data_IF_323847158743
#
_entry.id   IF_323847158743
#
_cell.length_a   1.000
_cell.length_b   1.000
_cell.length_c   1.000
_cell.angle_alpha   90.00
_cell.angle_beta   90.00
_cell.angle_gamma   90.00
#
_symmetry.space_group_name_H-M   'P 1'
#
loop_
_entity.id
_entity.type
_entity.pdbx_description
1 polymer ?
#
# COMPACT_ATOMS: atom_id res chain seq x y z
N UNK A 1 -9.25 -14.34 5.89
CA UNK A 1 -7.52 -13.50 5.41
C UNK A 1 -7.34 -13.96 6.75
N UNK A 2 -6.01 -13.88 7.00
CA UNK A 2 -4.78 -13.76 7.88
C UNK A 2 -5.07 -12.65 8.80
N UNK A 3 -4.95 -12.77 10.04
CA UNK A 3 -4.75 -12.04 11.21
C UNK A 3 -3.36 -11.32 11.24
N UNK A 4 -3.46 -10.47 10.66
CA UNK A 4 -3.01 -9.27 10.82
C UNK A 4 -2.41 -8.03 11.79
N UNK A 5 -3.95 -7.89 12.49
CA UNK A 5 -3.59 -6.99 13.15
C UNK A 5 -3.20 -7.23 14.60
N UNK A 6 -4.04 -8.62 15.15
CA UNK A 6 -2.73 -9.16 16.10
C UNK A 6 -1.10 -9.06 16.55
N UNK A 7 -0.70 -9.59 15.59
CA UNK A 7 0.94 -9.36 15.78
C UNK A 7 1.36 -8.02 15.45
N UNK A 8 0.60 -7.10 14.93
CA UNK A 8 0.59 -5.65 15.10
C UNK A 8 0.72 -5.30 16.33
N UNK A 9 -0.72 -5.64 17.19
CA UNK A 9 -0.88 -4.84 18.61
C UNK A 9 0.32 -5.62 19.63
N UNK A 10 0.36 -6.77 19.52
CA UNK A 10 1.81 -7.11 20.42
C UNK A 10 2.69 -6.46 20.25
N UNK A 11 3.45 -5.80 18.78
CA UNK A 11 4.64 -5.28 18.71
C UNK A 11 4.55 -3.82 19.16
N UNK A 12 3.19 -3.16 19.10
CA UNK A 12 2.79 -2.13 19.85
C UNK A 12 3.03 -1.80 21.41
N UNK A 13 2.66 -2.78 21.61
CA UNK A 13 3.13 -2.83 23.42
C UNK A 13 3.87 -3.17 23.99
N UNK A 14 4.96 -3.81 22.97
CA UNK A 14 6.34 -4.31 23.13
C UNK A 14 7.27 -3.20 23.18
N UNK A 15 6.28 -2.08 22.46
CA UNK A 15 6.85 -0.84 22.20
C UNK A 15 6.78 -0.11 23.24
N UNK A 16 6.04 -0.03 24.40
CA UNK A 16 5.45 0.49 25.39
C UNK A 16 3.77 1.70 24.98
N UNK A 17 3.40 1.22 23.80
CA UNK A 17 2.52 2.12 23.08
C UNK A 17 1.17 1.30 23.39
N UNK A 18 0.28 2.35 23.46
CA UNK A 18 -1.00 2.46 23.74
C UNK A 18 -2.00 1.81 21.88
N UNK A 19 -1.85 2.71 21.30
CA UNK A 19 -2.31 2.47 20.03
C UNK A 19 -0.87 2.66 18.77
N UNK A 20 -1.25 2.03 17.62
CA UNK A 20 -1.00 2.55 16.51
C UNK A 20 -1.60 2.44 15.37
N UNK A 21 -1.43 4.36 14.99
CA UNK A 21 -1.81 4.43 13.72
C UNK A 21 -1.15 4.26 12.16
N UNK A 22 -1.81 3.83 11.57
CA UNK A 22 -1.38 3.28 10.18
C UNK A 22 -2.23 3.81 9.13
N UNK A 23 -1.45 5.05 9.06
CA UNK A 23 -2.14 6.05 7.19
C UNK A 23 -1.44 5.60 5.77
N UNK A 24 -0.96 4.77 6.16
CA UNK A 24 -0.07 4.32 4.49
C UNK A 24 -0.85 3.74 4.13
N UNK A 25 -1.87 3.77 2.90
CA UNK A 25 -2.87 3.17 2.24
C UNK A 25 -2.09 1.35 1.75
N UNK A 26 -1.10 1.24 1.48
CA UNK A 26 -0.56 -0.15 1.36
C UNK A 26 -0.89 -1.02 2.22
N UNK A 27 -0.37 -0.17 4.29
CA UNK A 27 -0.47 -1.00 5.25
C UNK A 27 -1.75 -1.20 5.91
N UNK A 28 -2.69 0.04 5.32
CA UNK A 28 -3.90 -0.23 5.60
C UNK A 28 -4.61 -1.22 4.79
N UNK A 29 -4.24 -1.32 3.27
CA UNK A 29 -5.17 -2.45 2.66
C UNK A 29 -4.40 -4.17 3.40
N UNK A 30 -3.09 -3.78 3.27
CA UNK A 30 -2.46 -5.11 3.96
C UNK A 30 -2.99 -5.65 5.47
N UNK A 31 -3.48 -4.42 6.33
CA UNK A 31 -4.12 -5.08 7.37
C UNK A 31 -5.62 -5.50 7.27
N UNK A 32 -6.47 -4.41 6.54
CA UNK A 32 -7.40 -4.59 6.69
C UNK A 32 -8.65 -5.35 5.52
N UNK A 33 -7.45 -5.30 4.23
CA UNK A 33 -7.94 -5.35 2.90
C UNK A 33 -8.68 -4.30 1.76
N UNK A 34 -9.04 -3.34 2.75
CA UNK A 34 -9.76 -2.17 2.08
C UNK A 34 -8.40 -1.42 1.03
N UNK A 35 -9.58 -1.81 -0.03
CA UNK A 35 -8.75 -0.64 -1.46
C UNK A 35 -8.88 0.54 -2.16
N UNK A 36 -9.54 1.25 -0.67
CA UNK A 36 -9.77 2.50 -1.44
C UNK A 36 -9.00 3.19 -0.70
N UNK A 37 -9.16 4.70 -1.20
CA UNK A 37 -7.98 5.90 -1.22
C UNK A 37 -8.01 7.04 0.14
N UNK A 38 -8.59 6.78 0.87
CA UNK A 38 -9.04 7.18 2.04
C UNK A 38 -9.16 6.40 2.99
N UNK A 39 -8.43 6.14 4.17
CA UNK A 39 -8.74 5.59 5.78
C UNK A 39 -7.51 5.21 5.86
N UNK A 40 -7.90 5.04 7.33
CA UNK A 40 -6.43 5.17 8.62
C UNK A 40 -7.19 3.80 9.60
N UNK A 41 -6.19 2.77 10.28
CA UNK A 41 -6.07 2.19 11.26
C UNK A 41 -5.55 2.32 12.33
N UNK A 42 -6.30 2.18 13.48
CA UNK A 42 -6.02 2.02 14.64
C UNK A 42 -6.00 0.45 15.17
N UNK A 43 -4.42 0.39 15.50
CA UNK A 43 -4.23 -0.87 16.27
C UNK A 43 -3.76 -0.98 17.65
N UNK A 44 -4.25 -1.27 18.77
CA UNK A 44 -4.00 -2.00 19.86
C UNK A 44 -4.07 -2.52 20.38
N UNK A 45 -4.01 -2.91 21.93
CA UNK A 45 -4.40 -4.11 22.78
C UNK A 45 -6.51 -4.31 22.85
N UNK A 46 -6.59 -5.40 22.12
CA UNK A 46 -8.26 -5.69 21.83
C UNK A 46 -8.73 -4.57 21.47
N UNK A 47 -8.23 -3.60 20.16
CA UNK A 47 -8.49 -2.80 19.27
C UNK A 47 -8.47 -2.62 18.43
N UNK A 48 -9.27 -2.60 17.09
CA UNK A 48 -9.21 -2.82 16.07
C UNK A 48 -9.75 -1.84 15.33
N UNK A 49 -9.71 -0.67 14.81
CA UNK A 49 -10.46 0.50 14.19
C UNK A 49 -10.42 1.02 13.25
N UNK A 50 -11.25 0.90 11.75
CA UNK A 50 -10.91 1.33 10.98
C UNK A 50 -11.30 2.62 10.49
N UNK A 51 -10.87 3.50 9.60
CA UNK A 51 -11.45 4.93 9.76
C UNK A 51 -11.66 5.89 8.29
N UNK A 52 -12.62 6.15 7.85
CA UNK A 52 -12.86 7.18 6.56
C UNK A 52 -14.08 7.47 6.56
N UNK A 53 -14.21 7.83 5.23
CA UNK A 53 -15.05 9.14 5.20
C UNK A 53 -16.48 8.54 4.66
N UNK A 54 -17.66 9.10 4.51
CA UNK A 54 -18.59 8.92 3.68
C UNK A 54 -18.95 8.44 2.56
N UNK A 55 -17.93 8.38 1.58
CA UNK A 55 -17.71 8.25 0.10
C UNK A 55 -17.35 6.67 0.01
N UNK A 56 -16.82 5.83 1.27
CA UNK A 56 -16.67 4.78 1.17
C UNK A 56 -17.30 3.95 2.44
N UNK A 57 -18.14 4.42 2.87
CA UNK A 57 -19.01 4.02 3.92
C UNK A 57 -19.47 2.55 3.63
N UNK A 58 -20.14 2.22 2.47
CA UNK A 58 -20.73 0.48 2.27
C UNK A 58 -19.02 -0.25 1.25
N UNK A 59 -17.96 0.05 1.21
CA UNK A 59 -16.90 -0.72 0.94
C UNK A 59 -15.88 -0.95 1.93
N UNK A 60 -16.18 0.16 3.19
CA UNK A 60 -15.43 -0.36 4.30
C UNK A 60 -15.90 -1.46 4.97
N UNK A 61 -17.40 -1.44 4.76
CA UNK A 61 -18.10 -2.37 5.95
C UNK A 61 -18.03 -3.64 4.83
N UNK A 62 -18.34 -3.65 3.59
CA UNK A 62 -17.74 -4.97 2.80
C UNK A 62 -16.16 -5.58 2.98
N UNK A 63 -15.62 -4.75 2.92
CA UNK A 63 -13.93 -5.23 2.99
C UNK A 63 -12.57 -4.91 3.91
N UNK A 64 -13.73 -4.42 4.98
CA UNK A 64 -13.13 -4.33 6.67
C UNK A 64 -13.18 -5.66 7.34
N UNK A 65 -13.66 -6.57 7.10
CA UNK A 65 -14.08 -7.74 7.71
C UNK A 65 -13.29 -7.61 9.61
N UNK A 66 -14.29 -7.84 10.65
CA UNK A 66 -13.33 -7.83 11.46
C UNK A 66 -12.67 -6.79 12.49
N UNK A 67 -13.31 -5.35 11.70
CA UNK A 67 -12.54 -4.28 12.24
C UNK A 67 -14.01 -3.61 12.50
N UNK A 68 -13.91 -2.44 13.42
CA UNK A 68 -14.98 -1.36 14.33
C UNK A 68 -14.88 -0.02 12.84
N UNK A 69 -15.91 -0.21 12.00
CA UNK A 69 -15.14 0.82 10.84
C UNK A 69 -16.04 2.54 11.98
N UNK A 70 -15.31 3.44 11.70
CA UNK A 70 -15.74 4.85 11.94
C UNK A 70 -15.76 5.65 10.88
N UNK A 71 -16.92 6.31 10.08
CA UNK A 71 -17.42 7.24 9.41
C UNK A 71 -16.80 8.38 9.84
N UNK A 72 -15.95 8.94 9.35
CA UNK A 72 -15.56 10.23 10.04
C UNK A 72 -16.73 11.32 9.58
N UNK A 73 -17.39 11.99 10.17
CA UNK A 73 -17.87 13.50 9.87
C UNK A 73 -16.89 14.56 9.64
N UNK A 74 -17.41 15.89 8.52
CA UNK A 74 -16.84 16.85 9.06
C UNK A 74 -14.84 16.94 8.47
N UNK A 75 -13.73 17.34 8.97
CA UNK A 75 -12.78 18.30 9.15
C UNK A 75 -12.12 16.63 9.36
N UNK A 76 -10.85 15.68 8.23
CA UNK A 76 -10.57 14.16 8.54
C UNK A 76 -9.75 14.41 9.76
N UNK A 77 -8.89 15.49 9.55
CA UNK A 77 -7.37 15.26 10.71
C UNK A 77 -8.42 15.43 12.66
N UNK A 78 -9.00 16.23 12.32
CA UNK A 78 -10.16 16.62 13.46
C UNK A 78 -10.61 14.86 13.92
N UNK A 79 -11.32 14.53 13.24
CA UNK A 79 -12.03 13.22 13.50
C UNK A 79 -11.49 12.02 13.67
N UNK A 80 -9.52 12.12 13.25
CA UNK A 80 -8.92 11.17 12.87
C UNK A 80 -8.04 11.42 14.87
N UNK A 81 -7.77 12.66 15.07
CA UNK A 81 -7.07 12.99 16.49
C UNK A 81 -8.01 12.89 17.70
N UNK A 82 -9.63 12.84 16.93
CA UNK A 82 -10.24 12.67 18.23
C UNK A 82 -10.48 10.86 18.57
N UNK A 83 -9.99 10.00 17.97
CA UNK A 83 -9.85 8.50 18.08
C UNK A 83 -8.77 8.22 18.97
N UNK A 84 -7.71 9.15 18.85
CA UNK A 84 -6.74 8.94 19.73
C UNK A 84 -6.32 9.14 20.66
N UNK A 85 -5.26 8.32 21.80
CA UNK A 85 -5.53 8.22 23.28
C UNK A 85 -4.22 7.66 23.80
N UNK A 86 -3.73 7.77 24.81
CA UNK A 86 -2.29 7.37 25.33
C UNK A 86 -1.00 7.47 24.23
N UNK A 87 -0.74 6.64 24.72
CA UNK A 87 0.72 7.25 23.73
C UNK A 87 0.89 6.47 22.37
N UNK A 88 0.65 7.09 21.44
CA UNK A 88 0.29 6.99 19.70
C UNK A 88 1.10 6.71 18.92
N UNK A 89 2.04 5.70 18.56
CA UNK A 89 2.64 5.34 17.72
C UNK A 89 2.18 6.01 16.16
N UNK A 90 2.96 6.24 15.36
CA UNK A 90 3.27 6.65 14.12
C UNK A 90 4.10 6.63 12.77
N UNK A 91 3.69 6.39 11.59
CA UNK A 91 4.49 6.10 10.89
C UNK A 91 5.05 7.20 10.22
N UNK A 92 6.34 7.85 10.87
CA UNK A 92 7.04 8.71 10.89
C UNK A 92 8.08 8.88 10.12
N UNK A 93 8.25 7.86 8.83
CA UNK A 93 8.63 7.31 7.58
C UNK A 93 7.54 7.92 6.04
N UNK A 94 6.33 7.59 6.81
CA UNK A 94 5.32 7.83 5.52
C UNK A 94 4.46 9.79 5.98
N UNK A 95 4.18 9.95 7.04
CA UNK A 95 3.33 10.86 7.65
C UNK A 95 4.05 12.14 7.59
N UNK A 96 3.88 12.97 6.77
CA UNK A 96 3.94 14.25 6.71
C UNK A 96 4.66 15.43 8.08
N UNK A 97 5.73 15.98 8.50
CA UNK A 97 6.08 16.45 9.29
C UNK A 97 4.82 17.62 9.67
N UNK A 98 4.60 18.25 8.37
CA UNK A 98 2.85 19.01 8.54
C UNK A 98 2.16 18.41 9.59
N UNK A 99 1.53 17.08 8.67
CA UNK A 99 0.43 16.37 8.99
C UNK A 99 0.38 15.85 10.74
N UNK A 100 1.52 15.25 10.74
CA UNK A 100 1.75 15.13 12.28
C UNK A 100 1.61 15.95 13.12
N UNK A 101 2.48 17.33 13.09
CA UNK A 101 2.19 18.44 13.90
C UNK A 101 0.83 19.17 13.77
N UNK A 102 -0.39 19.13 12.59
CA UNK A 102 -1.71 19.34 12.54
C UNK A 102 -2.64 18.25 13.63
N UNK A 103 -2.46 16.95 13.43
CA UNK A 103 -2.74 16.02 14.79
C UNK A 103 -2.04 15.94 16.31
N UNK A 104 -1.25 16.58 16.20
CA UNK A 104 -0.64 16.49 17.58
C UNK A 104 -1.32 18.14 18.38
N UNK A 105 -1.85 19.17 17.48
CA UNK A 105 -2.38 19.94 17.80
C UNK A 105 -3.93 19.49 18.15
N UNK A 106 -4.47 18.84 17.89
CA UNK A 106 -5.89 18.57 17.51
C UNK A 106 -6.13 17.14 18.69
N UNK A 107 -4.97 16.51 19.48
CA UNK A 107 -5.22 15.54 20.04
C UNK A 107 -5.81 15.93 21.39
N UNK A 108 -6.66 14.86 22.12
CA UNK A 108 -7.42 14.69 23.12
C UNK A 108 -6.48 14.87 24.16
N UNK A 109 -6.39 15.24 25.26
CA UNK A 109 -5.63 15.83 26.84
C UNK A 109 -4.90 14.61 27.28
N UNK A 110 -3.74 14.45 27.24
CA UNK A 110 -3.24 12.98 27.60
C UNK A 110 -2.67 12.37 26.86
N UNK A 111 -2.73 12.68 25.04
CA UNK A 111 -2.77 11.60 24.54
C UNK A 111 -1.40 12.39 23.70
N UNK A 112 -0.19 11.31 23.15
CA UNK A 112 0.78 11.82 22.64
C UNK A 112 0.77 11.13 21.21
N UNK A 113 1.64 11.93 19.81
CA UNK A 113 2.28 10.96 18.93
C UNK A 113 3.80 10.52 19.31
N UNK A 114 3.90 9.59 18.82
CA UNK A 114 5.31 8.99 19.21
C UNK A 114 5.93 8.46 17.66
N UNK A 115 6.92 9.01 17.53
CA UNK A 115 7.36 8.31 16.00
C UNK A 115 8.08 7.02 16.12
N UNK A 116 7.47 5.93 15.09
CA UNK A 116 7.52 4.77 15.99
C UNK A 116 7.30 4.05 14.36
N UNK A 117 7.87 4.60 13.00
CA UNK A 117 7.75 3.83 11.63
C UNK A 117 8.22 2.21 11.49
N UNK A 118 7.91 1.95 10.44
CA UNK A 118 8.14 0.19 10.38
C UNK A 118 7.93 -0.84 10.91
N UNK A 119 6.74 -0.53 11.59
CA UNK A 119 6.18 -1.91 12.58
C UNK A 119 5.56 -2.83 11.56
N UNK A 120 4.37 -2.05 10.74
CA UNK A 120 3.36 -3.08 9.34
C UNK A 120 4.76 -3.25 8.13
N UNK A 121 5.49 -2.69 8.26
CA UNK A 121 6.83 -3.26 6.98
C UNK A 121 7.32 -4.36 7.34
N UNK A 122 7.59 -4.37 8.58
CA UNK A 122 8.45 -5.36 9.56
C UNK A 122 7.50 -7.04 9.38
N UNK A 123 6.01 -6.59 9.32
CA UNK A 123 5.40 -7.89 9.20
C UNK A 123 4.82 -8.41 7.61
N UNK A 124 4.90 -7.16 7.17
CA UNK A 124 4.64 -7.34 5.37
C UNK A 124 6.64 -8.15 4.59
N UNK A 125 7.36 -7.73 5.79
CA UNK A 125 8.41 -8.69 5.33
C UNK A 125 8.95 -9.89 5.05
N UNK A 126 7.72 -10.59 6.21
CA UNK A 126 7.56 -12.14 5.90
C UNK A 126 6.29 -12.59 5.26
N UNK A 127 6.30 -12.94 4.58
CA UNK A 127 5.39 -13.51 3.45
C UNK A 127 4.59 -14.99 3.77
N UNK A 128 3.00 -14.44 3.70
CA UNK A 128 2.45 -15.55 4.17
C UNK A 128 1.91 -16.50 2.95
N UNK A 129 1.76 -17.68 2.99
CA UNK A 129 1.54 -19.46 1.43
C UNK A 129 0.71 -17.74 0.59
N UNK A 130 -0.37 -17.06 1.01
CA UNK A 130 -1.28 -16.40 -0.33
C UNK A 130 -0.24 -15.35 -0.71
N UNK A 131 0.22 -14.45 -0.09
CA UNK A 131 1.30 -13.90 -0.40
C UNK A 131 2.11 -14.76 -1.35
N UNK A 132 3.05 -15.42 -0.92
CA UNK A 132 3.68 -16.28 -2.19
C UNK A 132 3.05 -16.28 -3.34
N UNK A 133 1.81 -17.45 -3.18
CA UNK A 133 0.98 -17.77 -4.48
C UNK A 133 0.96 -16.72 -5.24
N UNK A 134 0.26 -15.32 -4.92
CA UNK A 134 -0.37 -14.24 -5.51
C UNK A 134 1.51 -13.69 -5.89
N UNK A 135 2.65 -13.65 -5.63
CA UNK A 135 4.05 -13.39 -6.12
C UNK A 135 4.65 -14.11 -7.30
N UNK A 136 4.17 -15.51 -7.06
CA UNK A 136 4.57 -16.36 -7.95
C UNK A 136 3.38 -16.47 -9.11
N UNK A 137 2.65 -16.20 -9.28
CA UNK A 137 1.61 -15.71 -9.91
C UNK A 137 1.73 -14.73 -11.07
N UNK A 138 2.09 -13.60 -10.59
CA UNK A 138 2.57 -12.60 -11.22
C UNK A 138 3.64 -12.25 -11.81
N UNK A 139 5.02 -13.78 -11.16
CA UNK A 139 6.00 -13.99 -11.71
C UNK A 139 5.43 -14.73 -13.35
N UNK A 140 5.29 -15.41 -12.94
CA UNK A 140 4.57 -16.60 -14.33
C UNK A 140 4.11 -15.90 -15.15
N UNK A 141 2.92 -14.43 -14.66
CA UNK A 141 2.59 -14.11 -16.00
C UNK A 141 3.56 -12.98 -16.70
N UNK A 142 4.18 -12.31 -15.84
CA UNK A 142 5.85 -11.51 -16.30
C UNK A 142 6.10 -13.05 -17.36
N UNK A 143 7.24 -13.77 -16.77
CA UNK A 143 7.78 -14.35 -17.62
C UNK A 143 7.28 -15.18 -18.83
N UNK A 144 6.06 -15.63 -19.42
CA UNK A 144 5.02 -15.69 -19.86
C UNK A 144 5.08 -14.56 -20.97
N UNK A 145 4.70 -12.97 -20.85
CA UNK A 145 4.71 -11.97 -21.41
C UNK A 145 6.01 -11.54 -22.28
N UNK A 146 6.83 -11.77 -21.22
CA UNK A 146 8.52 -11.86 -21.70
C UNK A 146 8.98 -13.14 -22.96
N UNK A 147 8.58 -14.07 -23.17
CA UNK A 147 8.36 -15.00 -23.80
C UNK A 147 7.87 -14.79 -25.07
N UNK A 148 6.91 -14.69 -25.00
CA UNK A 148 5.69 -14.49 -26.01
C UNK A 148 6.24 -12.93 -26.72
N UNK A 149 6.61 -11.93 -26.04
CA UNK A 149 7.19 -10.83 -26.93
C UNK A 149 8.82 -11.05 -27.71
N UNK A 150 9.66 -12.21 -27.02
CA UNK A 150 10.50 -13.08 -27.76
C UNK A 150 9.99 -13.52 -29.12
N UNK A 151 9.31 -14.50 -29.01
CA UNK A 151 8.91 -15.27 -30.00
C UNK A 151 7.74 -14.11 -31.14
N UNK A 152 7.13 -13.51 -30.86
CA UNK A 152 6.80 -12.48 -31.85
C UNK A 152 8.09 -11.55 -32.50
N UNK A 153 9.18 -11.44 -32.25
CA UNK A 153 10.16 -10.77 -32.72
C UNK A 153 10.31 -9.45 -32.44
N UNK A 154 11.48 -9.26 -31.79
CA UNK A 154 11.05 -7.21 -31.56
C UNK A 154 12.29 -6.72 -32.48
N UNK A 155 12.90 -7.33 -32.85
CA UNK A 155 13.92 -6.77 -34.79
C UNK A 155 13.21 -5.78 -35.46
N UNK A 156 13.13 -5.12 -35.81
CA UNK A 156 12.19 -4.15 -36.23
C UNK A 156 11.09 -2.92 -35.95
N UNK A 157 10.90 -3.60 -34.68
CA UNK A 157 9.59 -2.53 -34.01
C UNK A 157 10.51 -1.76 -33.38
N UNK A 158 9.51 -0.24 -32.79
CA UNK A 158 9.99 0.42 -32.15
C UNK A 158 9.93 -0.11 -30.47
N UNK A 159 10.92 0.65 -29.42
CA UNK A 159 11.03 0.23 -28.41
C UNK A 159 10.07 0.51 -27.57
N UNK A 160 8.61 1.49 -28.05
CA UNK A 160 7.19 2.09 -27.73
C UNK A 160 6.30 0.43 -27.79
N UNK A 161 6.23 0.20 -29.48
CA UNK A 161 5.84 -0.84 -29.68
C UNK A 161 5.94 -2.26 -28.83
N UNK A 162 7.05 -2.56 -28.79
CA UNK A 162 7.29 -3.46 -27.22
C UNK A 162 6.79 -3.46 -25.66
N UNK A 163 6.85 -2.26 -25.51
CA UNK A 163 6.27 -1.44 -23.74
C UNK A 163 4.98 -2.12 -24.28
N UNK A 164 4.15 -1.28 -25.39
CA UNK A 164 2.62 -0.88 -25.50
C UNK A 164 2.50 -2.72 -25.52
N UNK A 165 3.28 -3.61 -26.27
CA UNK A 165 2.63 -5.02 -26.08
C UNK A 165 2.48 -5.31 -24.65
N UNK A 166 3.49 -5.62 -24.17
CA UNK A 166 3.63 -5.94 -22.90
C UNK A 166 2.77 -5.47 -21.70
N UNK A 167 2.53 -4.22 -22.08
CA UNK A 167 1.61 -3.78 -21.55
C UNK A 167 -0.26 -4.20 -21.43
N UNK A 168 -0.14 -4.23 -22.71
CA UNK A 168 -1.80 -5.18 -23.35
C UNK A 168 -2.20 -6.47 -22.63
N UNK A 169 -0.95 -6.96 -23.21
CA UNK A 169 -0.84 -9.22 -22.74
C UNK A 169 -0.82 -8.98 -21.13
N UNK A 170 -0.48 -7.73 -19.93
CA UNK A 170 -0.97 -7.84 -18.95
C UNK A 170 -2.57 -7.45 -18.62
N UNK A 171 -2.57 -6.70 -19.23
CA UNK A 171 -4.26 -6.20 -19.07
C UNK A 171 -5.37 -7.48 -19.51
N UNK A 172 -4.95 -7.87 -20.89
CA UNK A 172 -6.23 -9.17 -21.11
C UNK A 172 -5.58 -10.09 -20.59
N UNK A 173 -4.28 -10.30 -19.20
CA UNK A 173 -4.98 -10.92 -18.58
C UNK A 173 -5.44 -11.15 -16.92
N UNK A 174 -5.67 -9.74 -16.80
CA UNK A 174 -6.12 -9.04 -16.02
C UNK A 174 -5.62 -8.38 -14.94
N UNK A 175 -4.32 -8.36 -15.31
CA UNK A 175 -3.27 -7.26 -14.57
C UNK A 175 -2.69 -6.13 -15.18
N UNK A 176 -2.28 -4.94 -13.86
CA UNK A 176 -1.38 -3.86 -14.64
C UNK A 176 -0.22 -4.14 -14.38
N UNK A 177 0.40 -3.11 -15.26
CA UNK A 177 1.93 -2.83 -14.64
C UNK A 177 2.36 -2.63 -13.65
N UNK A 178 3.32 -2.45 -12.58
CA UNK A 178 3.75 -1.47 -10.94
C UNK A 178 4.52 -0.58 -11.24
N UNK A 179 5.10 -0.29 -12.75
CA UNK A 179 5.85 0.40 -13.18
C UNK A 179 5.69 0.59 -14.98
N UNK A 180 5.77 1.69 -15.23
CA UNK A 180 6.01 1.85 -16.35
C UNK A 180 7.14 0.96 -17.40
N UNK A 181 6.79 -0.15 -18.16
CA UNK A 181 8.02 -0.87 -18.80
C UNK A 181 9.33 -0.07 -19.15
N UNK A 182 9.95 -0.72 -19.13
CA UNK A 182 11.25 0.02 -19.60
C UNK A 182 11.92 -0.84 -20.78
N UNK A 183 11.80 -0.45 -22.44
CA UNK A 183 12.40 -1.09 -23.14
C UNK A 183 13.46 -0.17 -23.96
N UNK A 184 14.54 -0.54 -24.19
CA UNK A 184 15.78 0.32 -24.15
C UNK A 184 16.91 -0.35 -25.58
N UNK A 185 17.10 0.05 -26.64
CA UNK A 185 17.97 -0.67 -27.60
C UNK A 185 18.90 0.31 -27.93
N UNK A 186 19.63 0.09 -28.46
CA UNK A 186 21.33 0.36 -29.03
C UNK A 186 21.72 1.45 -27.92
N UNK A 187 21.87 2.52 -28.22
CA UNK A 187 22.57 3.81 -27.35
C UNK A 187 21.27 4.63 -26.16
N UNK A 188 20.62 3.65 -25.88
CA UNK A 188 19.35 3.82 -24.87
C UNK A 188 19.66 2.12 -23.72
N UNK A 189 20.08 1.63 -24.21
CA UNK A 189 20.08 0.25 -23.08
C UNK A 189 21.22 0.42 -21.91
N UNK A 190 22.61 1.25 -22.35
CA UNK A 190 22.88 1.53 -20.67
C UNK A 190 22.23 2.41 -20.04
N UNK A 191 21.05 3.44 -20.50
CA UNK A 191 20.30 3.92 -19.68
C UNK A 191 19.09 3.26 -18.90
N UNK A 192 19.45 3.54 -17.15
CA UNK A 192 18.83 1.96 -16.25
C UNK A 192 17.34 3.13 -16.05
N UNK A 193 16.61 4.54 -16.60
CA UNK A 193 15.52 4.77 -16.57
C UNK A 193 14.83 5.30 -18.47
N UNK A 194 15.63 4.93 -19.24
CA UNK A 194 15.11 4.82 -20.69
C UNK A 194 13.74 5.02 -20.40
N UNK A 195 13.11 6.03 -21.40
CA UNK A 195 11.65 5.83 -21.61
C UNK A 195 11.37 4.86 -22.99
N UNK A 196 10.95 4.20 -23.32
CA UNK A 196 10.26 3.65 -24.62
C UNK A 196 9.55 4.47 -25.65
N UNK A 197 10.59 4.41 -26.59
CA UNK A 197 10.46 5.86 -27.88
C UNK A 197 10.39 5.11 -29.24
N UNK A 198 10.35 5.99 -30.19
CA UNK A 198 10.29 5.31 -31.51
C UNK A 198 11.39 5.39 -32.18
N UNK A 199 12.43 4.65 -31.25
CA UNK A 199 13.90 4.09 -31.86
C UNK A 199 13.49 2.80 -32.16
N UNK A 200 14.19 2.01 -33.33
CA UNK A 200 13.69 1.00 -33.96
C UNK A 200 14.84 0.10 -33.12
N UNK A 201 14.53 -1.19 -33.00
CA UNK A 201 14.67 -2.00 -32.18
C UNK A 201 15.92 -3.26 -33.37
#
# INVERSE_FOLDING_TARGET
MTDRATPLAEAVAAAGLDLYLVTDLLNVEYLTGFTGTNGACLVGEGRRRFLTDFRYAERAEAETTGWDVTIVKGEWLAGLAAELEGRVGFEDDHVSVKTARQISERLPEGAELVESGGKVEQLRRIKDPAELEAIAAAAELTDRIYFEAIERGMSGRTELDVAEFAVARMREAGAEPSFPPIVAAGPNGPLPHAEPGERVI
#
